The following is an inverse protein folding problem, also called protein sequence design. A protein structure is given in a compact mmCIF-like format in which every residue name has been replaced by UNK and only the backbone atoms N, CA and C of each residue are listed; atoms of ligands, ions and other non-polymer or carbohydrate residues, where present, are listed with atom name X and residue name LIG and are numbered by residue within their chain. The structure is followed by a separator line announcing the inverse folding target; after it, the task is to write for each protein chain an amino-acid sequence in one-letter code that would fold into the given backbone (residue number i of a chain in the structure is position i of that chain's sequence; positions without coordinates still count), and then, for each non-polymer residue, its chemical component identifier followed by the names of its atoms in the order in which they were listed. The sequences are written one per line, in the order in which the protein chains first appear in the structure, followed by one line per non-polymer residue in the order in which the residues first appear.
data_IF_142625292523
#
_entry.id   IF_142625292523
#
_cell.length_a   1.000
_cell.length_b   1.000
_cell.length_c   1.000
_cell.angle_alpha   90.00
_cell.angle_beta   90.00
_cell.angle_gamma   90.00
#
_symmetry.space_group_name_H-M   'P 1'
#
loop_
_entity.id
_entity.type
_entity.pdbx_description
1 polymer ?
#
# COMPACT_ATOMS: atom_id res chain seq x y z
N UNK A 1 20.22 -15.76 18.72
CA UNK A 1 19.14 -16.33 18.82
C UNK A 1 18.45 -15.76 17.67
N UNK A 2 18.71 -15.43 16.51
CA UNK A 2 18.08 -14.48 15.35
C UNK A 2 16.84 -15.11 15.01
N UNK A 3 15.84 -14.27 15.47
CA UNK A 3 14.53 -14.06 15.06
C UNK A 3 15.04 -14.38 13.63
N UNK A 4 13.65 -15.48 12.73
CA UNK A 4 13.61 -15.18 11.55
C UNK A 4 12.88 -14.03 11.13
N UNK A 5 13.35 -13.18 9.94
CA UNK A 5 12.88 -11.98 9.60
C UNK A 5 11.42 -12.35 9.07
N UNK A 6 11.27 -13.52 9.02
CA UNK A 6 9.25 -13.33 8.88
C UNK A 6 8.51 -13.19 10.22
N UNK A 7 9.38 -13.69 11.25
CA UNK A 7 8.65 -13.29 12.63
C UNK A 7 8.71 -12.33 13.12
N UNK A 8 9.56 -11.12 12.79
CA UNK A 8 9.95 -10.53 12.99
C UNK A 8 8.45 -9.39 12.34
N UNK A 9 8.62 -9.83 10.88
CA UNK A 9 7.66 -9.25 9.83
C UNK A 9 6.07 -9.80 10.74
N UNK A 10 6.15 -10.65 11.48
CA UNK A 10 4.52 -11.18 11.71
C UNK A 10 4.33 -10.54 13.04
N UNK A 11 5.13 -10.31 13.88
CA UNK A 11 5.33 -9.54 15.23
C UNK A 11 4.75 -8.27 14.67
N UNK A 12 5.78 -7.47 14.08
CA UNK A 12 4.96 -6.20 13.76
C UNK A 12 3.54 -5.96 13.13
N UNK A 13 3.16 -7.38 12.02
CA UNK A 13 1.70 -7.21 12.24
C UNK A 13 0.72 -7.19 13.40
N UNK A 14 0.85 -8.17 14.11
CA UNK A 14 0.46 -8.08 15.43
C UNK A 14 0.07 -7.29 16.07
N UNK A 15 1.07 -6.20 16.10
CA UNK A 15 1.50 -4.91 17.12
C UNK A 15 0.90 -4.54 16.22
N UNK A 16 0.68 -3.98 15.29
CA UNK A 16 -0.40 -2.93 14.37
C UNK A 16 -1.75 -2.80 14.98
N UNK A 17 -2.12 -4.02 15.41
CA UNK A 17 -3.33 -4.21 15.81
C UNK A 17 -3.99 -3.57 16.98
N UNK A 18 -3.52 -3.30 18.11
CA UNK A 18 -3.67 -3.10 19.68
C UNK A 18 -3.44 -1.10 19.11
N UNK A 19 -2.51 -0.79 17.83
CA UNK A 19 -1.64 0.94 18.15
C UNK A 19 -3.16 1.04 17.13
N UNK A 20 -4.16 0.45 16.61
CA UNK A 20 -5.13 1.04 15.76
C UNK A 20 -5.77 1.28 16.68
N UNK A 21 -6.39 0.73 18.09
CA UNK A 21 -6.74 1.23 19.18
C UNK A 21 -6.88 2.15 20.16
N UNK A 22 -5.56 2.45 19.89
CA UNK A 22 -4.78 3.53 20.62
C UNK A 22 -5.46 5.16 19.69
N UNK A 23 -4.67 5.11 18.38
CA UNK A 23 -5.73 6.00 17.79
C UNK A 23 -6.63 6.41 17.53
N UNK A 24 -7.91 5.20 17.59
CA UNK A 24 -8.74 5.76 17.77
C UNK A 24 -9.95 6.45 18.93
N UNK A 25 -8.99 6.73 19.96
CA UNK A 25 -9.24 7.63 20.91
C UNK A 25 -8.02 8.96 20.87
N UNK A 26 -7.71 9.27 19.75
CA UNK A 26 -6.59 10.38 19.57
C UNK A 26 -8.06 11.78 18.71
N UNK A 27 -7.53 12.61 19.99
CA UNK A 27 -8.53 13.70 19.05
C UNK A 27 -8.01 14.95 18.35
N UNK A 28 -6.87 14.76 18.85
CA UNK A 28 -5.76 15.90 18.05
C UNK A 28 -5.38 15.51 16.68
N UNK A 29 -5.84 16.04 15.21
CA UNK A 29 -5.35 15.48 14.07
C UNK A 29 -4.16 15.72 13.63
N UNK A 30 -3.14 16.57 14.38
CA UNK A 30 -1.69 16.95 13.98
C UNK A 30 -0.92 15.52 14.52
N UNK A 31 -1.10 15.53 15.79
CA UNK A 31 -0.44 14.24 17.03
C UNK A 31 -0.89 12.83 16.12
N UNK A 32 -1.84 12.90 15.69
CA UNK A 32 -2.52 11.43 15.16
C UNK A 32 -1.74 11.15 13.94
N UNK A 33 -1.56 12.24 12.87
CA UNK A 33 -0.67 11.90 11.55
C UNK A 33 0.49 11.51 11.79
N UNK A 34 1.03 12.72 12.81
CA UNK A 34 2.65 12.87 13.09
C UNK A 34 3.42 11.29 13.95
N UNK A 35 2.27 10.84 14.77
CA UNK A 35 2.91 9.92 15.21
C UNK A 35 2.16 8.29 14.50
N UNK A 36 1.16 7.85 13.73
CA UNK A 36 0.82 7.19 12.28
C UNK A 36 2.26 7.07 11.68
N UNK A 37 2.73 7.87 11.03
CA UNK A 37 4.09 8.29 10.60
C UNK A 37 5.28 7.80 10.99
N UNK A 38 5.30 8.01 12.22
CA UNK A 38 6.48 7.68 13.05
C UNK A 38 6.62 6.21 13.39
N UNK A 39 5.45 5.40 13.55
CA UNK A 39 5.30 4.31 13.80
C UNK A 39 5.66 3.39 12.59
N UNK A 40 4.75 3.56 11.65
CA UNK A 40 5.30 3.17 10.61
C UNK A 40 6.43 3.33 9.54
N UNK A 41 7.60 4.40 10.09
CA UNK A 41 8.31 4.89 9.58
C UNK A 41 9.73 3.54 10.49
N UNK A 42 9.47 3.61 11.10
CA UNK A 42 10.03 2.33 12.61
C UNK A 42 9.53 1.22 12.08
N UNK A 43 8.49 1.26 11.44
CA UNK A 43 8.11 -0.47 11.14
C UNK A 43 9.07 -0.76 9.59
N UNK A 44 9.53 0.10 8.65
CA UNK A 44 9.28 0.33 7.50
C UNK A 44 11.42 0.07 7.97
N UNK A 45 12.12 0.78 8.86
CA UNK A 45 13.38 0.84 9.21
C UNK A 45 13.98 -0.44 9.41
N UNK A 46 12.74 -1.13 10.51
CA UNK A 46 12.86 -3.10 10.90
C UNK A 46 12.93 -3.94 9.85
N UNK A 47 12.21 -3.83 8.64
CA UNK A 47 11.85 -4.76 7.95
C UNK A 47 12.76 -4.55 6.54
N UNK A 48 13.01 -3.24 6.22
CA UNK A 48 13.51 -3.06 4.87
C UNK A 48 14.89 -2.70 5.56
N UNK A 49 15.34 -2.59 6.68
CA UNK A 49 16.79 -1.97 6.71
C UNK A 49 17.36 -1.02 6.41
N UNK A 50 18.84 -1.14 5.19
CA UNK A 50 19.06 -0.49 4.35
C UNK A 50 18.42 -0.02 2.98
N UNK A 51 17.34 -0.57 2.66
CA UNK A 51 16.84 -0.82 1.52
C UNK A 51 15.23 0.37 1.52
N UNK A 52 15.09 0.41 2.98
CA UNK A 52 14.30 1.74 3.04
C UNK A 52 14.76 3.33 2.28
N UNK A 53 16.10 3.34 2.16
CA UNK A 53 16.43 4.48 1.85
C UNK A 53 16.03 4.69 -0.25
N UNK A 54 16.05 3.20 -0.56
CA UNK A 54 14.97 3.47 -2.41
C UNK A 54 13.73 3.89 -1.69
N UNK A 55 12.89 3.88 -0.78
CA UNK A 55 10.96 4.25 -0.57
C UNK A 55 11.35 5.81 0.00
N UNK A 56 12.06 6.04 0.43
CA UNK A 56 12.81 7.58 1.34
C UNK A 56 12.56 8.36 0.05
N UNK A 57 13.43 8.20 -1.17
CA UNK A 57 14.19 8.54 -2.46
C UNK A 57 12.57 8.66 -3.23
N UNK A 58 11.88 7.58 -3.57
CA UNK A 58 11.01 7.11 -4.29
C UNK A 58 9.96 8.63 -3.98
N UNK A 59 9.46 8.46 -2.56
CA UNK A 59 8.44 9.20 -1.90
C UNK A 59 8.82 10.66 -1.88
N UNK A 60 9.80 11.29 -1.67
CA UNK A 60 10.52 12.42 -1.63
C UNK A 60 10.75 13.33 -3.25
N UNK A 61 11.24 12.23 -4.08
CA UNK A 61 10.92 12.83 -5.57
C UNK A 61 9.08 12.96 -6.30
N UNK A 62 8.81 11.83 -5.63
CA UNK A 62 7.21 12.16 -5.64
C UNK A 62 6.42 13.45 -4.91
N UNK A 63 6.93 13.55 -3.88
CA UNK A 63 6.13 14.88 -3.43
C UNK A 63 7.26 16.54 -4.15
N UNK A 64 7.69 16.14 -4.49
CA UNK A 64 8.85 17.23 -5.10
C UNK A 64 7.99 17.35 -6.49
N UNK A 65 7.58 15.76 -7.49
CA UNK A 65 7.01 16.67 -8.40
C UNK A 65 5.42 16.77 -8.26
N UNK A 66 4.47 16.48 -7.24
CA UNK A 66 3.23 16.75 -6.47
C UNK A 66 3.22 18.34 -6.24
N UNK A 67 4.52 18.79 -5.83
CA UNK A 67 4.72 20.30 -5.22
C UNK A 67 5.20 21.07 -6.82
N UNK A 68 5.85 20.67 -7.46
CA UNK A 68 5.84 22.02 -8.82
C UNK A 68 5.62 21.41 -9.92
N UNK A 69 4.77 20.11 -10.43
CA UNK A 69 3.94 19.66 -11.84
C UNK A 69 2.41 20.66 -11.09
N UNK A 70 1.95 21.15 -12.77
CA UNK A 70 0.60 21.35 -12.63
C UNK A 70 -0.29 20.70 -12.85
N UNK A 71 -1.63 20.69 -11.73
CA UNK A 71 -2.52 19.32 -11.35
C UNK A 71 -3.02 18.57 -12.77
N UNK A 72 -2.65 19.50 -14.42
CA UNK A 72 -2.83 18.94 -15.56
C UNK A 72 -2.02 17.23 -15.76
N UNK A 73 -0.92 17.80 -15.35
CA UNK A 73 0.00 16.80 -16.15
C UNK A 73 1.20 15.74 -14.82
N UNK A 74 0.37 16.26 -13.51
CA UNK A 74 0.76 15.74 -11.98
C UNK A 74 0.56 14.34 -12.32
N UNK A 75 -0.69 13.36 -12.39
CA UNK A 75 -0.48 12.26 -12.59
C UNK A 75 0.91 11.25 -13.72
N UNK A 76 0.55 12.22 -14.71
CA UNK A 76 1.51 11.68 -15.67
C UNK A 76 2.90 11.36 -15.38
N UNK A 77 3.11 12.55 -14.67
CA UNK A 77 4.60 12.77 -14.22
C UNK A 77 4.80 11.94 -13.18
N UNK A 78 4.02 12.12 -12.36
CA UNK A 78 3.75 10.24 -10.97
C UNK A 78 3.96 9.48 -11.49
N UNK A 79 3.43 8.73 -12.23
CA UNK A 79 3.21 7.67 -12.64
C UNK A 79 4.55 6.93 -13.56
N UNK A 80 4.93 7.68 -14.62
CA UNK A 80 5.80 7.17 -15.39
C UNK A 80 7.61 7.28 -14.17
N UNK A 81 7.55 8.50 -13.32
CA UNK A 81 8.50 8.25 -12.39
C UNK A 81 8.91 6.79 -11.55
N UNK A 82 7.31 6.90 -10.75
CA UNK A 82 7.10 5.53 -10.06
C UNK A 82 7.20 4.20 -10.60
N UNK A 83 6.73 4.39 -11.98
CA UNK A 83 6.92 2.93 -12.96
C UNK A 83 7.97 2.67 -13.31
N UNK A 84 8.84 3.83 -13.74
CA UNK A 84 10.40 3.61 -14.07
C UNK A 84 11.36 3.32 -12.97
N UNK A 85 10.75 3.90 -11.73
CA UNK A 85 12.15 3.93 -10.23
C UNK A 85 11.58 2.41 -9.97
N UNK A 86 10.45 1.51 -10.41
CA UNK A 86 9.98 0.20 -9.52
C UNK A 86 10.46 -0.86 -10.64
N UNK A 87 10.40 -0.81 -11.99
CA UNK A 87 10.88 -1.28 -13.24
C UNK A 87 12.72 -1.16 -12.78
N UNK A 88 13.50 0.09 -12.55
CA UNK A 88 14.83 -0.02 -12.04
C UNK A 88 15.11 -1.41 -10.79
N UNK A 89 14.35 -0.90 -10.01
CA UNK A 89 14.22 -1.66 -8.64
C UNK A 89 13.97 -3.47 -9.08
N UNK A 90 13.33 -3.83 -10.17
CA UNK A 90 13.07 -4.79 -10.62
C UNK A 90 13.67 -5.34 -11.63
N UNK A 91 14.89 -4.61 -12.22
CA UNK A 91 15.72 -4.95 -12.80
C UNK A 91 17.25 -5.01 -12.65
N UNK A 92 17.24 -4.71 -11.60
CA UNK A 92 19.13 -4.40 -10.51
C UNK A 92 19.89 -5.74 -10.78
N UNK A 93 19.31 -6.80 -11.30
CA UNK A 93 19.82 -8.12 -11.43
C UNK A 93 20.37 -8.01 -12.29
N UNK A 94 19.76 -7.45 -13.64
CA UNK A 94 21.03 -7.12 -14.90
C UNK A 94 22.04 -6.15 -14.71
N UNK A 95 21.87 -5.58 -13.35
CA UNK A 95 23.37 -4.63 -13.41
C UNK A 95 23.81 -4.88 -12.27
N UNK A 96 23.62 -6.69 -11.56
CA UNK A 96 24.65 -6.96 -10.76
C UNK A 96 24.98 -6.23 -9.72
N UNK A 97 23.76 -5.37 -9.17
CA UNK A 97 23.21 -4.58 -8.23
C UNK A 97 22.89 -6.05 -7.01
N UNK A 98 23.17 -6.34 -5.71
CA UNK A 98 22.39 -6.88 -4.74
C UNK A 98 20.91 -7.17 -4.97
N UNK A 99 20.11 -7.93 -4.98
CA UNK A 99 18.74 -8.21 -5.27
C UNK A 99 18.14 -7.62 -3.53
N UNK A 100 17.28 -6.55 -3.75
CA UNK A 100 16.40 -6.11 -2.80
C UNK A 100 15.81 -7.39 -1.59
N UNK A 101 15.66 -6.57 -0.70
CA UNK A 101 14.91 -8.19 0.16
C UNK A 101 13.66 -8.14 0.04
N UNK A 102 12.85 -9.31 -0.45
CA UNK A 102 11.42 -9.58 -0.33
C UNK A 102 10.44 -8.54 -0.13
N UNK A 103 10.85 -8.87 1.21
CA UNK A 103 9.86 -7.55 2.51
C UNK A 103 9.85 -6.14 1.86
N UNK A 104 11.11 -5.93 1.51
CA UNK A 104 11.49 -4.09 1.06
C UNK A 104 11.06 -4.19 -0.24
N UNK A 105 10.77 -5.21 -1.33
CA UNK A 105 9.79 -4.73 -2.71
C UNK A 105 8.23 -4.99 -2.13
N UNK A 106 7.97 -5.46 -1.37
CA UNK A 106 6.33 -5.35 -1.32
C UNK A 106 6.61 -3.65 -0.50
N UNK A 107 6.98 -3.73 0.37
CA UNK A 107 7.03 -2.11 0.61
C UNK A 107 6.92 -1.08 -0.47
N UNK A 108 7.77 -0.93 -1.24
CA UNK A 108 7.89 -0.51 -2.31
C UNK A 108 6.86 -0.51 -3.38
N UNK A 109 6.61 -1.62 -3.52
CA UNK A 109 5.11 -1.63 -4.30
C UNK A 109 3.95 -1.19 -3.99
N UNK A 110 3.58 -1.39 -2.75
CA UNK A 110 2.52 -0.16 -1.74
C UNK A 110 2.90 0.80 -1.91
N UNK A 111 3.80 1.32 -1.59
CA UNK A 111 3.84 2.88 -1.88
C UNK A 111 4.11 3.59 -3.22
N UNK A 112 4.39 3.18 -4.07
CA UNK A 112 3.91 3.03 -5.45
C UNK A 112 2.79 3.20 -5.80
N UNK A 113 2.06 2.45 -5.42
CA UNK A 113 0.54 2.69 -5.46
C UNK A 113 0.03 3.66 -5.02
N UNK A 114 0.26 3.93 -3.61
CA UNK A 114 -0.45 4.91 -2.98
C UNK A 114 -0.11 6.15 -3.14
N UNK A 115 1.81 6.00 -3.54
CA UNK A 115 1.69 7.63 -4.65
C UNK A 115 1.14 8.28 -5.66
N UNK A 116 1.44 6.97 -6.82
CA UNK A 116 0.46 7.06 -7.91
C UNK A 116 -1.03 7.29 -7.68
N UNK A 117 -1.75 6.90 -7.09
CA UNK A 117 -2.80 7.16 -6.65
C UNK A 117 -3.34 8.60 -6.13
N UNK A 118 -2.57 8.92 -5.05
CA UNK A 118 -2.67 10.20 -4.58
C UNK A 118 -2.31 11.26 -5.97
N UNK A 119 -1.79 10.79 -6.90
CA UNK A 119 -1.43 11.94 -8.20
C UNK A 119 -3.06 11.96 -9.08
N UNK A 120 -3.46 10.74 -8.89
CA UNK A 120 -4.32 10.52 -9.88
C UNK A 120 -6.45 11.31 -9.14
N UNK A 121 -5.90 10.94 -8.14
CA UNK A 121 -6.99 11.90 -6.98
C UNK A 121 -6.56 13.38 -7.02
N UNK A 122 -5.88 13.63 -6.81
CA UNK A 122 -5.42 15.40 -7.06
C UNK A 122 -5.65 15.38 -8.83
N UNK A 123 -5.06 15.30 -9.70
CA UNK A 123 -5.94 15.15 -11.24
C UNK A 123 -7.46 15.46 -11.30
N UNK A 124 -8.21 14.16 -10.66
CA UNK A 124 -9.33 13.87 -10.64
C UNK A 124 -9.97 15.28 -10.18
N UNK A 125 -9.52 15.38 -8.74
CA UNK A 125 -9.81 16.37 -8.14
C UNK A 125 -10.08 18.13 -9.08
N UNK A 126 -8.81 18.33 -9.62
CA UNK A 126 -8.76 19.29 -10.28
C UNK A 126 -9.88 19.54 -11.74
N UNK A 127 -9.59 18.30 -12.93
CA UNK A 127 -10.68 18.26 -13.39
C UNK A 127 -12.48 18.52 -13.23
N UNK A 128 -12.12 17.98 -11.94
CA UNK A 128 -14.08 18.14 -11.56
C UNK A 128 -14.51 19.61 -10.72
N UNK A 129 -13.09 20.64 -10.58
CA UNK A 129 -13.42 21.75 -10.36
C UNK A 129 -13.04 22.29 -11.47
N UNK A 130 -12.89 21.99 -12.61
CA UNK A 130 -12.72 22.69 -13.81
C UNK A 130 -14.34 22.15 -14.79
N UNK A 131 -14.75 21.30 -14.26
CA UNK A 131 -15.79 20.67 -15.11
C UNK A 131 -17.42 21.61 -14.57
N UNK A 132 -17.32 21.83 -12.74
CA UNK A 132 -18.18 22.99 -12.09
C UNK A 132 -17.82 24.37 -12.96
N UNK A 133 -16.96 24.24 -12.85
CA UNK A 133 -17.12 25.87 -13.37
C UNK A 133 -17.37 26.00 -15.16
N UNK A 134 -17.48 25.27 -15.84
CA UNK A 134 -17.42 25.55 -17.10
C UNK A 134 -18.78 24.99 -17.10
N UNK A 135 -19.46 24.42 -16.66
CA UNK A 135 -21.32 24.14 -16.37
C UNK A 135 -22.12 25.33 -15.81
N UNK A 136 -23.08 25.41 -17.46
CA UNK A 136 -24.07 26.38 -17.56
C UNK A 136 -25.25 26.18 -16.76
N UNK A 137 -25.80 24.82 -16.32
CA UNK A 137 -26.96 24.11 -15.58
C UNK A 137 -26.75 24.10 -14.08
N UNK A 138 -27.86 24.84 -13.64
CA UNK A 138 -27.92 25.08 -12.08
C UNK A 138 -27.93 23.90 -11.68
N UNK A 139 -28.47 23.19 -11.68
CA UNK A 139 -29.17 21.83 -11.47
C UNK A 139 -28.11 20.39 -11.16
N UNK A 140 -27.30 20.69 -12.24
CA UNK A 140 -25.83 20.00 -12.58
C UNK A 140 -24.83 20.26 -12.06
N UNK A 141 -24.35 21.73 -11.91
CA UNK A 141 -23.59 22.51 -11.18
C UNK A 141 -23.74 22.13 -9.57
N UNK A 142 -25.02 22.20 -9.47
CA UNK A 142 -25.13 21.70 -7.98
C UNK A 142 -24.86 20.21 -7.41
N UNK A 143 -25.01 19.85 -7.92
CA UNK A 143 -24.88 17.73 -7.95
C UNK A 143 -23.28 18.08 -7.93
N UNK A 144 -22.83 18.43 -8.74
CA UNK A 144 -21.52 18.39 -9.09
C UNK A 144 -20.79 18.80 -8.05
N UNK A 145 -21.28 20.13 -7.49
CA UNK A 145 -20.72 20.38 -6.10
C UNK A 145 -20.84 20.02 -5.08
N UNK A 146 -21.48 18.76 -5.22
CA UNK A 146 -21.80 18.37 -3.96
C UNK A 146 -21.04 17.12 -3.88
N UNK A 147 -20.29 16.67 -5.36
CA UNK A 147 -19.59 15.64 -5.26
C UNK A 147 -18.54 16.27 -4.85
N UNK A 148 -18.14 17.17 -5.36
CA UNK A 148 -16.18 17.65 -5.22
C UNK A 148 -16.27 17.89 -3.91
N UNK A 149 -17.32 18.56 -2.84
CA UNK A 149 -16.79 18.57 -1.33
C UNK A 149 -16.66 16.89 -0.54
N UNK A 150 -17.16 16.09 -1.11
CA UNK A 150 -16.52 14.66 -0.65
C UNK A 150 -15.78 13.97 -1.11
N UNK A 151 -15.18 14.55 -2.46
CA UNK A 151 -14.02 14.15 -3.55
C UNK A 151 -13.31 15.08 -3.62
N UNK A 152 -13.05 15.56 -3.42
CA UNK A 152 -11.98 17.26 -3.80
C UNK A 152 -10.97 16.46 -2.63
N UNK A 153 -9.85 16.75 -3.44
CA UNK A 153 -8.41 16.27 -2.53
C UNK A 153 -7.74 17.46 -2.67
N UNK A 154 -7.30 18.32 -2.09
CA UNK A 154 -6.03 19.35 -2.27
C UNK A 154 -4.74 18.56 -0.85
N UNK A 155 -4.00 17.90 -1.61
CA UNK A 155 -3.10 17.28 -0.38
C UNK A 155 -1.32 18.18 -0.38
N UNK A 156 -1.43 18.26 0.77
CA UNK A 156 -0.18 18.85 1.24
C UNK A 156 0.82 17.95 0.96
N UNK A 157 2.20 18.50 0.78
CA UNK A 157 3.44 17.35 0.64
C UNK A 157 3.64 16.94 1.90
N UNK A 158 3.69 17.91 2.92
CA UNK A 158 3.72 16.73 3.82
C UNK A 158 3.03 15.84 4.24
N UNK A 159 1.32 16.15 4.17
CA UNK A 159 0.29 14.88 4.12
C UNK A 159 0.59 14.11 3.51
N UNK A 160 0.73 14.23 2.46
CA UNK A 160 1.28 12.87 1.87
C UNK A 160 2.42 12.12 2.30
N UNK A 161 3.24 12.57 2.31
CA UNK A 161 5.07 11.93 2.76
C UNK A 161 4.26 11.12 4.38
N UNK A 162 3.46 11.92 4.98
CA UNK A 162 2.57 11.46 6.40
C UNK A 162 1.65 10.18 6.12
N UNK A 163 0.79 10.53 4.68
CA UNK A 163 0.20 9.19 4.40
C UNK A 163 1.22 8.20 3.47
N UNK A 164 2.23 8.44 3.20
CA UNK A 164 2.94 7.41 2.26
C UNK A 164 3.29 6.47 3.49
N UNK A 165 3.81 6.87 4.80
CA UNK A 165 4.40 6.19 5.72
C UNK A 165 3.42 5.76 6.98
N UNK A 166 2.45 6.11 7.01
CA UNK A 166 1.43 5.84 7.76
C UNK A 166 1.68 4.23 7.72
N UNK A 167 1.36 3.54 9.24
CA UNK A 167 1.64 2.55 9.96
C UNK A 167 0.37 1.64 8.97
N UNK A 168 -0.75 2.28 9.07
CA UNK A 168 -1.83 1.14 8.65
C UNK A 168 -1.39 0.95 6.94
N UNK A 169 -1.63 -0.08 6.32
CA UNK A 169 -1.40 -0.24 5.25
C UNK A 169 -0.12 0.29 4.25
N UNK A 170 1.10 -0.03 5.28
CA UNK A 170 2.90 -0.17 5.13
C UNK A 170 3.30 -1.28 4.56
N UNK A 171 2.93 -2.43 5.31
CA UNK A 171 3.66 -4.02 5.55
C UNK A 171 3.12 -4.76 4.47
N UNK A 172 1.55 -5.21 5.07
CA UNK A 172 0.69 -6.20 4.04
C UNK A 172 -0.65 -5.87 4.38
N UNK A 173 -1.53 -4.40 4.47
CA UNK A 173 -2.59 -3.92 4.68
C UNK A 173 -3.24 -3.92 3.46
N UNK A 174 -4.86 -3.63 3.54
CA UNK A 174 -5.54 -3.17 2.36
C UNK A 174 -4.99 -1.82 2.03
N UNK A 175 -4.47 -2.24 0.24
CA UNK A 175 -4.58 -0.40 -0.34
C UNK A 175 -5.99 0.57 -0.20
N UNK A 176 -5.69 1.66 -0.07
CA UNK A 176 -6.79 2.59 0.36
C UNK A 176 -6.74 3.94 -0.34
N UNK A 177 -7.86 5.20 -0.66
CA UNK A 177 -7.42 6.16 -1.26
C UNK A 177 -6.84 7.19 -0.37
N UNK A 178 -6.14 8.47 -0.62
CA UNK A 178 -5.39 9.40 0.34
C UNK A 178 -7.25 10.16 0.77
N UNK A 179 -8.25 9.88 0.10
CA UNK A 179 -8.98 10.80 1.06
C UNK A 179 -10.00 9.51 2.03
N UNK A 180 -9.37 8.18 2.22
CA UNK A 180 -9.79 7.59 2.87
C UNK A 180 -9.16 8.12 4.09
N UNK A 181 -7.68 8.30 3.80
CA UNK A 181 -6.36 8.31 5.14
C UNK A 181 -7.23 10.04 5.97
N UNK A 182 -7.61 11.04 4.96
CA UNK A 182 -7.83 12.25 5.37
C UNK A 182 -9.02 12.06 6.17
N UNK A 183 -10.03 11.41 5.70
CA UNK A 183 -11.24 11.40 6.70
C UNK A 183 -11.09 10.18 7.94
N UNK A 184 -9.89 9.91 7.75
CA UNK A 184 -9.51 8.78 9.02
C UNK A 184 -8.88 9.67 10.02
N UNK A 185 -8.28 10.66 9.60
CA UNK A 185 -7.32 11.91 10.01
C UNK A 185 -8.94 12.76 11.24
N UNK A 186 -9.66 12.96 10.47
CA UNK A 186 -10.72 13.84 10.60
C UNK A 186 -12.02 13.55 11.34
N UNK A 187 -11.59 12.05 11.49
CA UNK A 187 -12.59 11.59 12.14
C UNK A 187 -12.58 11.83 13.90
N UNK A 188 -13.63 12.77 14.31
CA UNK A 188 -14.01 13.29 15.68
C UNK A 188 -14.43 12.69 16.47
N UNK A 189 -15.24 11.58 16.64
CA UNK A 189 -16.07 10.73 17.07
C UNK A 189 -15.81 9.05 17.04
N UNK A 190 -14.53 8.44 16.53
CA UNK A 190 -14.18 7.40 16.58
C UNK A 190 -14.49 6.27 17.23
N UNK A 191 -14.90 6.87 18.82
CA UNK A 191 -15.13 5.85 20.13
C UNK A 191 -16.66 4.79 19.82
N UNK A 192 -17.57 5.92 19.22
CA UNK A 192 -18.58 4.86 19.19
C UNK A 192 -18.72 3.54 17.82
N UNK A 193 -17.46 3.97 17.26
CA UNK A 193 -17.04 2.45 16.23
C UNK A 193 -16.84 1.27 17.21
N UNK A 194 -17.85 0.41 17.28
CA UNK A 194 -17.33 -1.28 18.13
C UNK A 194 -16.25 -1.78 17.06
N UNK A 195 -15.20 -1.31 16.92
CA UNK A 195 -14.05 -1.37 16.23
C UNK A 195 -13.74 -3.50 16.42
N UNK A 196 -14.12 -3.58 17.58
CA UNK A 196 -13.70 -5.00 18.51
C UNK A 196 -14.45 -6.05 17.96
N UNK A 197 -15.98 -5.52 18.00
CA UNK A 197 -16.88 -6.46 17.22
C UNK A 197 -16.40 -6.69 15.64
N UNK A 198 -16.15 -6.06 15.02
CA UNK A 198 -15.28 -6.15 13.78
C UNK A 198 -14.14 -6.87 13.40
N UNK A 199 -13.43 -6.60 14.40
CA UNK A 199 -12.15 -7.28 14.63
C UNK A 199 -12.44 -8.84 14.80
N UNK A 200 -13.11 -9.09 15.94
CA UNK A 200 -14.00 -10.47 16.25
C UNK A 200 -14.30 -11.50 15.56
N UNK A 201 -15.11 -10.73 14.38
CA UNK A 201 -15.54 -11.34 13.49
C UNK A 201 -14.42 -11.84 11.84
N UNK A 202 -13.27 -10.80 12.05
CA UNK A 202 -12.58 -10.87 10.90
C UNK A 202 -11.31 -12.20 11.13
N UNK A 203 -11.21 -12.25 12.78
CA UNK A 203 -10.95 -13.28 13.18
C UNK A 203 -10.69 -14.34 13.20
N UNK A 204 -12.60 -14.75 13.85
CA UNK A 204 -13.09 -16.01 13.51
C UNK A 204 -12.92 -16.58 12.16
N UNK A 205 -13.39 -15.81 10.76
CA UNK A 205 -13.43 -16.17 9.54
C UNK A 205 -11.87 -16.49 9.06
N UNK A 206 -11.30 -15.48 9.50
CA UNK A 206 -9.59 -15.85 9.46
C UNK A 206 -9.04 -17.04 9.60
N UNK A 207 -9.09 -17.43 11.26
CA UNK A 207 -9.37 -18.98 11.62
C UNK A 207 -9.54 -19.96 10.59
N UNK A 208 -10.96 -19.79 10.23
CA UNK A 208 -11.98 -20.63 9.34
C UNK A 208 -10.84 -21.24 8.28
N UNK A 209 -10.24 -19.65 7.54
CA UNK A 209 -9.72 -20.26 6.57
C UNK A 209 -8.64 -20.72 6.63
N UNK A 210 -7.90 -20.41 7.57
CA UNK A 210 -6.57 -20.99 7.99
C UNK A 210 -6.63 -22.49 8.34
N UNK A 211 -7.93 -22.97 8.83
CA UNK A 211 -8.15 -24.56 9.14
C UNK A 211 -8.56 -25.30 8.09
N UNK A 212 -9.48 -24.97 7.13
CA UNK A 212 -9.78 -25.29 5.95
C UNK A 212 -8.68 -25.23 4.58
N UNK A 213 -7.67 -24.34 4.97
CA UNK A 213 -6.11 -24.24 4.27
C UNK A 213 -5.55 -25.51 4.44
N UNK A 214 -4.95 -25.69 5.85
CA UNK A 214 -4.29 -26.85 6.71
C UNK A 214 -5.13 -27.88 6.11
N UNK A 215 -6.24 -28.10 6.50
CA UNK A 215 -7.31 -29.68 5.93
C UNK A 215 -7.12 -30.12 4.16
N UNK A 216 -7.15 -28.37 3.31
CA UNK A 216 -6.80 -28.83 2.17
C UNK A 216 -5.44 -29.39 1.64
N UNK A 217 -4.31 -28.65 2.55
CA UNK A 217 -2.84 -29.07 2.70
C UNK A 217 -2.53 -30.04 2.65
N UNK A 218 -3.15 -30.83 3.68
CA UNK A 218 -3.00 -32.27 4.28
C UNK A 218 -3.07 -33.03 3.08
N UNK A 219 -4.87 -33.00 3.18
CA UNK A 219 -5.46 -33.97 1.57
C UNK A 219 -4.48 -34.13 0.49
N UNK A 220 -4.45 -32.70 -0.18
CA UNK A 220 -3.33 -32.41 -1.27
C UNK A 220 -1.70 -32.11 -0.43
N UNK A 221 -0.95 -32.95 -0.71
CA UNK A 221 0.14 -33.02 -0.09
C UNK A 221 0.76 -32.44 -1.56
N UNK A 222 1.43 -30.80 -1.37
CA UNK A 222 2.06 -30.40 -2.01
C UNK A 222 3.64 -30.97 -2.92
N UNK A 223 4.32 -31.91 -1.84
CA UNK A 223 4.94 -33.04 -2.56
C UNK A 223 4.59 -33.68 -3.59
N UNK A 224 3.29 -34.07 -3.78
CA UNK A 224 2.92 -34.98 -5.13
C UNK A 224 2.76 -34.17 -6.18
N UNK A 225 2.47 -32.86 -6.55
CA UNK A 225 2.05 -32.01 -7.62
C UNK A 225 3.51 -31.46 -7.77
N UNK A 226 4.64 -30.75 -7.00
CA UNK A 226 6.10 -30.63 -7.22
C UNK A 226 6.80 -31.60 -7.61
N UNK A 227 6.29 -32.72 -7.44
CA UNK A 227 6.89 -34.22 -7.87
C UNK A 227 6.65 -34.60 -9.29
N UNK A 228 5.41 -34.66 -9.52
CA UNK A 228 4.80 -34.60 -10.94
C UNK A 228 5.43 -33.80 -11.74
N UNK A 229 5.18 -32.09 -11.41
CA UNK A 229 5.83 -31.34 -12.27
C UNK A 229 7.11 -31.59 -12.33
N UNK A 230 8.51 -31.79 -12.05
CA UNK A 230 9.89 -32.09 -11.87
C UNK A 230 10.07 -33.44 -12.90
N UNK A 231 9.06 -34.50 -12.44
CA UNK A 231 8.88 -35.78 -13.19
C UNK A 231 8.60 -35.72 -14.36
N UNK A 232 7.35 -34.38 -14.79
CA UNK A 232 7.18 -34.24 -15.85
C UNK A 232 8.40 -33.42 -16.40
N UNK A 233 8.56 -32.40 -16.57
CA UNK A 233 9.89 -31.49 -17.40
C UNK A 233 11.54 -32.28 -17.62
N UNK A 234 11.19 -33.44 -16.88
CA UNK A 234 12.82 -34.30 -16.99
C UNK A 234 12.24 -34.98 -18.22
N UNK A 235 11.14 -35.98 -17.95
CA UNK A 235 10.30 -36.42 -19.39
C UNK A 235 10.34 -35.72 -20.89
N UNK A 236 10.00 -34.54 -20.65
CA UNK A 236 10.29 -33.97 -22.10
C UNK A 236 11.47 -33.35 -22.44
N UNK A 237 12.54 -32.57 -21.34
CA UNK A 237 13.51 -32.65 -21.66
C UNK A 237 14.22 -34.38 -22.79
N UNK A 238 14.05 -35.17 -22.01
CA UNK A 238 14.23 -36.62 -22.17
C UNK A 238 13.75 -36.97 -24.00
N UNK A 239 12.78 -36.61 -24.13
CA UNK A 239 12.45 -36.86 -25.42
C UNK A 239 12.45 -35.61 -26.19
N UNK A 240 13.19 -34.33 -26.10
CA UNK A 240 13.76 -33.78 -26.97
C UNK A 240 15.48 -33.96 -27.17
N UNK A 241 15.85 -35.10 -25.99
CA UNK A 241 17.44 -35.18 -26.52
C UNK A 241 17.30 -36.84 -27.49
N UNK A 242 16.48 -37.55 -27.59
CA UNK A 242 16.20 -38.45 -28.55
C UNK A 242 15.68 -38.55 -30.02
N UNK A 243 15.33 -37.26 -30.17
CA UNK A 243 14.61 -36.80 -31.59
C UNK A 243 15.57 -36.06 -32.44
N UNK A 244 16.43 -35.69 -31.56
CA UNK A 244 18.26 -35.03 -32.61
C UNK A 244 19.14 -36.25 -32.33
#
# INVERSE_FOLDING_TARGET
MYLSDEVIYVCLLLISIPIGFIFKNSRHINLKAYSSTLIGFIFALIVCRWDVLHSLITTSVTCLILAGVTARYVHIATFIWCFSYLLFFRTTNLFSIQLPVAHSNAIQLMLTLKLVSVAFEWHDSYLRLKTIRTQTNADESEKLHLQDMYLSVKPSTLRIFQYAYCYIGLLTGPYYRYRTYHDWLEMKHGVHIHGLTFMRKRVIFGSIYILTYLLLSTMVSFNVIIFTEYSRNNLLKNNEQNIS
#
